data_IF_761770189959
#
_entry.id   IF_761770189959
#
_cell.length_a   1.000
_cell.length_b   1.000
_cell.length_c   1.000
_cell.angle_alpha   90.00
_cell.angle_beta   90.00
_cell.angle_gamma   90.00
#
_symmetry.space_group_name_H-M   'P 1'
#
loop_
_entity.id
_entity.type
_entity.pdbx_description
1 polymer ?
#
# COMPACT_ATOMS: atom_id res chain seq x y z
N UNK A 1 -17.89 2.47 -17.70
CA UNK A 1 -17.24 2.60 -16.84
C UNK A 1 -16.98 1.92 -15.35
N UNK A 2 -17.77 2.52 -14.84
CA UNK A 2 -17.95 2.49 -13.30
C UNK A 2 -18.34 0.69 -13.07
N UNK A 3 -19.19 0.20 -13.79
CA UNK A 3 -19.00 -1.56 -13.41
C UNK A 3 -17.93 -2.43 -13.49
N UNK A 4 -16.78 -1.74 -14.30
CA UNK A 4 -15.64 -2.17 -14.40
C UNK A 4 -14.26 -1.87 -13.29
N UNK A 5 -15.04 -1.15 -12.45
CA UNK A 5 -13.89 -0.53 -11.31
C UNK A 5 -14.80 -1.14 -10.30
N UNK A 6 -16.04 -1.72 -9.79
CA UNK A 6 -16.49 -2.39 -8.89
C UNK A 6 -16.00 -3.55 -8.74
N UNK A 7 -15.58 -4.46 -10.14
CA UNK A 7 -15.68 -5.22 -10.04
C UNK A 7 -14.19 -5.78 -9.60
N UNK A 8 -13.39 -5.03 -9.67
CA UNK A 8 -11.85 -5.12 -9.38
C UNK A 8 -11.34 -4.21 -7.48
N UNK A 9 -12.46 -4.19 -6.85
CA UNK A 9 -12.55 -3.89 -5.57
C UNK A 9 -12.92 -5.20 -5.26
N UNK A 10 -14.05 -5.95 -5.53
CA UNK A 10 -14.47 -7.28 -5.18
C UNK A 10 -13.12 -7.97 -5.32
N UNK A 11 -12.69 -8.08 -6.55
CA UNK A 11 -11.29 -8.61 -6.30
C UNK A 11 -10.30 -8.41 -5.54
N UNK A 12 -10.15 -7.57 -5.13
CA UNK A 12 -9.11 -7.07 -3.83
C UNK A 12 -9.74 -7.34 -2.56
N UNK A 13 -10.71 -7.47 -2.61
CA UNK A 13 -11.43 -8.07 -0.84
C UNK A 13 -11.11 -9.78 -1.15
N UNK A 14 -11.72 -10.14 -2.39
CA UNK A 14 -11.16 -11.57 -2.35
C UNK A 14 -10.03 -12.13 -2.08
N UNK A 15 -8.94 -11.56 -2.69
CA UNK A 15 -7.40 -11.71 -2.51
C UNK A 15 -7.54 -11.21 -0.94
N UNK A 16 -7.46 -10.38 -0.54
CA UNK A 16 -7.07 -10.34 1.39
C UNK A 16 -7.95 -11.23 1.86
N UNK A 17 -8.91 -11.95 1.71
CA UNK A 17 -9.77 -13.15 2.34
C UNK A 17 -9.06 -14.45 1.89
N UNK A 18 -8.28 -14.47 0.90
CA UNK A 18 -7.33 -15.89 0.36
C UNK A 18 -5.97 -15.82 1.04
N UNK A 19 -5.47 -14.14 1.58
CA UNK A 19 -4.47 -14.14 2.13
C UNK A 19 -4.77 -14.24 3.85
N UNK A 20 -5.56 -14.64 4.04
CA UNK A 20 -6.13 -14.36 5.92
C UNK A 20 -6.01 -16.11 5.67
N UNK A 21 -5.16 -16.80 7.11
CA UNK A 21 -4.90 -18.07 7.39
C UNK A 21 -6.46 -18.63 7.63
N UNK A 22 -6.77 -19.66 7.07
CA UNK A 22 -8.46 -20.21 6.85
C UNK A 22 -9.76 -19.56 6.06
N UNK A 23 -8.81 -18.71 5.10
CA UNK A 23 -9.68 -18.16 4.78
C UNK A 23 -11.09 -17.52 4.61
N UNK A 24 -11.85 -17.63 3.59
CA UNK A 24 -13.52 -17.35 4.04
C UNK A 24 -14.65 -17.84 5.71
N UNK A 25 -14.15 -18.81 6.04
CA UNK A 25 -14.92 -19.15 7.18
C UNK A 25 -13.63 -18.19 8.77
N UNK A 26 -12.32 -18.66 8.39
CA UNK A 26 -11.93 -17.79 9.14
C UNK A 26 -11.96 -16.25 9.11
N UNK A 27 -11.80 -15.52 8.12
CA UNK A 27 -12.29 -13.98 7.65
C UNK A 27 -13.20 -13.71 8.55
N UNK A 28 -14.45 -14.69 8.35
CA UNK A 28 -15.91 -14.30 8.68
C UNK A 28 -15.70 -14.37 10.26
N UNK A 29 -15.26 -15.34 10.70
CA UNK A 29 -14.84 -15.48 12.55
C UNK A 29 -14.52 -14.53 12.89
N UNK A 30 -13.20 -14.16 11.91
CA UNK A 30 -12.52 -12.92 12.84
C UNK A 30 -13.18 -11.55 12.38
N UNK A 31 -14.28 -11.31 11.83
CA UNK A 31 -15.34 -10.08 11.41
C UNK A 31 -16.48 -10.01 12.86
N UNK A 32 -16.47 -11.26 13.37
CA UNK A 32 -17.57 -11.64 13.67
C UNK A 32 -19.12 -11.79 13.48
N UNK A 33 -18.98 -12.48 12.34
CA UNK A 33 -20.33 -12.75 11.22
C UNK A 33 -19.88 -14.32 10.80
N UNK A 34 -21.26 -14.78 10.23
CA UNK A 34 -21.54 -15.91 9.25
C UNK A 34 -20.74 -15.60 7.95
N UNK A 35 -20.04 -16.85 7.84
CA UNK A 35 -19.54 -17.09 6.18
C UNK A 35 -20.64 -16.37 4.78
N UNK A 36 -21.75 -16.83 5.37
CA UNK A 36 -22.94 -16.29 4.02
C UNK A 36 -22.93 -14.82 4.80
N UNK A 37 -23.00 -14.36 5.66
CA UNK A 37 -22.79 -12.95 5.81
C UNK A 37 -21.99 -12.00 5.36
N UNK A 38 -20.59 -12.36 5.38
CA UNK A 38 -19.72 -12.34 4.73
C UNK A 38 -19.70 -12.47 3.25
N UNK A 39 -20.26 -13.33 2.46
CA UNK A 39 -20.12 -13.30 1.13
C UNK A 39 -21.08 -12.55 0.62
N UNK A 40 -22.47 -12.64 1.30
CA UNK A 40 -23.42 -11.86 0.78
C UNK A 40 -23.12 -10.26 0.76
N UNK A 41 -22.40 -9.72 1.62
CA UNK A 41 -21.78 -8.23 1.48
C UNK A 41 -20.94 -7.98 0.25
N UNK A 42 -19.64 -8.96 0.23
CA UNK A 42 -18.58 -9.00 -0.55
C UNK A 42 -19.49 -8.75 -1.98
N UNK A 43 -20.31 -9.93 -2.34
CA UNK A 43 -21.45 -10.00 -3.66
C UNK A 43 -22.15 -9.41 -3.65
N UNK A 44 -22.49 -8.15 -2.62
CA UNK A 44 -23.36 -7.21 -2.62
C UNK A 44 -25.02 -7.51 -3.37
N UNK A 45 -25.47 -8.94 -2.54
CA UNK A 45 -26.39 -10.20 -2.83
C UNK A 45 -27.29 -9.38 -1.80
N UNK A 46 -29.22 -9.36 -1.83
CA UNK A 46 -30.14 -9.04 -1.41
C UNK A 46 -29.89 -7.49 -1.27
N UNK A 47 -29.23 -6.65 -2.06
CA UNK A 47 -28.88 -4.97 -1.49
C UNK A 47 -28.32 -4.93 -0.50
N UNK A 48 -27.06 -5.59 0.10
CA UNK A 48 -26.10 -6.00 1.38
C UNK A 48 -24.48 -5.12 0.86
N UNK A 49 -23.90 -4.49 1.76
CA UNK A 49 -23.06 -4.41 1.57
C UNK A 49 -21.46 -4.22 2.43
N UNK A 50 -20.89 -4.32 1.81
CA UNK A 50 -19.50 -4.40 2.64
C UNK A 50 -19.14 -2.81 3.09
N UNK A 51 -19.18 -2.50 3.99
CA UNK A 51 -19.05 -1.30 4.47
C UNK A 51 -17.12 -0.94 4.82
N UNK A 52 -16.72 0.20 4.44
CA UNK A 52 -15.10 0.75 4.19
C UNK A 52 -14.76 0.27 5.97
N UNK A 53 -15.11 0.38 6.47
CA UNK A 53 -14.58 0.33 7.48
C UNK A 53 -14.39 -1.62 7.62
N UNK A 54 -15.11 -2.43 7.48
CA UNK A 54 -15.06 -4.06 7.45
C UNK A 54 -14.03 -4.74 6.38
N UNK A 55 -14.00 -3.46 5.70
CA UNK A 55 -13.21 -3.78 4.19
C UNK A 55 -11.86 -3.89 4.94
N UNK A 56 -11.61 -1.99 5.38
CA UNK A 56 -9.89 -1.67 6.16
C UNK A 56 -10.21 -2.40 7.19
N UNK A 57 -10.44 -3.44 8.48
CA UNK A 57 -10.08 -4.64 9.28
C UNK A 57 -10.02 -5.68 8.35
N UNK A 58 -10.61 -5.90 7.52
CA UNK A 58 -10.25 -7.14 6.32
C UNK A 58 -8.50 -6.80 5.96
N UNK A 59 -8.13 -6.03 5.43
CA UNK A 59 -6.70 -5.59 5.07
C UNK A 59 -5.76 -5.27 6.44
N UNK A 60 -6.10 -5.11 7.42
CA UNK A 60 -5.41 -5.37 8.63
C UNK A 60 -5.28 -7.05 9.15
N UNK A 61 -6.56 -7.81 8.89
CA UNK A 61 -6.46 -9.16 9.38
C UNK A 61 -5.46 -9.99 8.52
N UNK A 62 -5.46 -9.37 7.00
CA UNK A 62 -4.76 -10.16 6.27
C UNK A 62 -3.54 -9.80 5.95
N UNK A 63 -2.91 -8.98 6.81
CA UNK A 63 -1.59 -8.19 6.91
C UNK A 63 -1.13 -7.70 4.94
N UNK A 64 -2.30 -7.54 4.46
CA UNK A 64 -2.26 -6.98 2.73
C UNK A 64 -2.46 -5.41 3.05
N UNK A 65 -1.94 -5.03 1.47
CA UNK A 65 -2.31 -3.84 1.30
C UNK A 65 -3.18 -3.36 0.04
N UNK A 66 -4.09 -4.71 -0.58
CA UNK A 66 -4.81 -4.78 -1.29
C UNK A 66 -5.82 -3.55 -1.64
N UNK A 67 -6.72 -3.18 -0.53
CA UNK A 67 -7.69 -2.42 -0.38
C UNK A 67 -6.80 -0.98 -1.30
N UNK A 68 -6.15 -0.65 -0.27
CA UNK A 68 -5.13 0.60 -0.27
C UNK A 68 -4.46 0.69 -2.00
N UNK A 69 -4.07 -0.13 -2.47
CA UNK A 69 -3.52 -0.61 -4.02
C UNK A 69 -4.70 -0.17 -4.83
N UNK A 70 -5.37 -0.88 -4.60
CA UNK A 70 -6.86 -0.81 -5.57
C UNK A 70 -7.58 0.98 -5.52
N UNK A 71 -7.44 1.35 -4.10
CA UNK A 71 -8.01 2.88 -4.37
C UNK A 71 -7.53 3.38 -5.15
N UNK A 72 -5.66 3.48 -5.10
CA UNK A 72 -4.75 4.55 -5.16
C UNK A 72 -5.13 4.33 -6.96
N UNK A 73 -4.98 3.26 -7.45
CA UNK A 73 -5.35 2.93 -9.12
C UNK A 73 -5.99 3.12 -9.95
N UNK A 74 -7.34 3.46 -8.84
CA UNK A 74 -8.93 4.02 -8.99
C UNK A 74 -8.64 5.65 -9.31
N UNK A 75 -8.01 6.34 -8.46
CA UNK A 75 -7.73 7.47 -8.57
C UNK A 75 -6.66 7.51 -9.54
N UNK A 76 -5.85 7.20 -9.86
CA UNK A 76 -4.73 6.98 -11.13
C UNK A 76 -3.13 7.75 -10.43
N UNK A 77 -3.26 7.11 -8.98
CA UNK A 77 -2.12 7.28 -8.20
C UNK A 77 -2.02 5.69 -7.91
N UNK A 78 -0.34 5.95 -7.22
CA UNK A 78 0.18 4.21 -6.74
C UNK A 78 0.23 4.35 -5.03
N UNK A 79 -0.20 3.30 -4.49
CA UNK A 79 0.51 3.24 -3.16
C UNK A 79 1.31 2.89 -3.07
N UNK A 80 2.26 3.40 -2.28
CA UNK A 80 3.76 3.15 -1.56
C UNK A 80 3.64 2.91 0.18
N UNK A 81 3.98 1.30 0.15
CA UNK A 81 3.68 1.11 1.40
C UNK A 81 5.30 1.50 2.51
N UNK A 82 5.29 2.52 3.21
CA UNK A 82 6.64 2.42 3.76
C UNK A 82 7.02 1.81 5.19
N UNK A 83 7.58 1.48 5.54
CA UNK A 83 7.88 0.58 6.81
C UNK A 83 7.67 1.58 8.03
N UNK A 84 6.67 1.07 9.02
CA UNK A 84 6.73 1.92 10.41
C UNK A 84 7.76 1.77 11.21
N UNK A 85 9.05 1.13 11.22
CA UNK A 85 9.57 1.12 11.83
C UNK A 85 11.00 1.51 10.66
N UNK A 86 11.74 2.23 10.52
CA UNK A 86 13.33 2.93 9.91
C UNK A 86 14.32 3.26 10.88
N UNK A 87 15.59 2.74 11.42
CA UNK A 87 16.66 3.24 11.97
C UNK A 87 16.69 4.42 11.84
N UNK A 88 17.00 4.79 13.07
CA UNK A 88 16.67 6.56 12.79
C UNK A 88 18.16 7.05 12.93
N UNK A 89 19.47 6.34 12.38
CA UNK A 89 21.17 7.02 12.36
C UNK A 89 21.22 7.54 10.89
N UNK A 90 22.10 7.98 10.62
CA UNK A 90 23.09 8.69 9.59
C UNK A 90 23.85 7.04 8.60
N UNK A 91 23.71 6.12 9.38
CA UNK A 91 24.15 4.98 8.09
C UNK A 91 23.00 4.57 7.51
N UNK A 92 21.51 4.41 8.35
CA UNK A 92 20.47 4.08 7.28
C UNK A 92 20.17 5.19 6.59
N UNK A 93 20.20 6.27 6.51
CA UNK A 93 20.33 7.06 5.65
C UNK A 93 21.00 7.26 4.34
N UNK A 94 22.12 7.12 4.76
CA UNK A 94 23.45 6.83 3.71
C UNK A 94 23.11 5.31 2.72
N UNK A 95 22.58 4.85 3.55
CA UNK A 95 22.43 3.04 2.81
C UNK A 95 21.57 3.30 1.76
N UNK A 96 20.27 4.51 2.13
CA UNK A 96 18.83 4.62 1.16
C UNK A 96 19.79 5.42 -0.21
N UNK A 97 20.31 5.97 0.24
CA UNK A 97 20.95 7.09 -1.03
C UNK A 97 21.43 6.40 -2.29
N UNK A 98 22.23 5.42 -1.52
CA UNK A 98 22.98 3.92 -2.03
C UNK A 98 22.53 2.98 -2.93
N UNK A 99 20.94 2.83 -2.13
CA UNK A 99 20.13 1.55 -2.50
C UNK A 99 19.26 2.79 -3.23
N UNK A 100 18.81 3.59 -3.60
CA UNK A 100 17.81 4.39 -4.55
C UNK A 100 19.44 4.40 -5.72
N UNK A 101 20.06 5.17 -5.66
CA UNK A 101 21.22 5.27 -6.72
C UNK A 101 21.50 3.61 -7.45
N UNK A 102 20.98 2.58 -6.97
CA UNK A 102 21.69 0.76 -7.33
C UNK A 102 20.02 0.63 -7.48
N UNK A 103 18.96 1.10 -7.44
CA UNK A 103 17.69 1.28 -8.03
C UNK A 103 17.82 1.74 -9.25
N UNK A 104 17.77 3.13 -9.46
CA UNK A 104 17.72 4.10 -10.47
C UNK A 104 18.62 2.77 -11.68
N UNK A 105 20.03 2.46 -11.29
CA UNK A 105 20.54 1.93 -11.97
C UNK A 105 20.02 0.79 -12.86
N UNK A 106 19.49 -0.16 -12.16
CA UNK A 106 18.71 -1.47 -12.46
C UNK A 106 17.45 -0.67 -13.53
N UNK A 107 16.60 -0.05 -12.63
CA UNK A 107 15.66 0.43 -13.67
C UNK A 107 15.95 0.99 -15.27
N UNK A 108 16.96 1.58 -15.09
CA UNK A 108 17.70 2.51 -16.27
C UNK A 108 18.21 1.28 -17.60
N UNK A 109 18.84 -0.04 -16.66
CA UNK A 109 19.30 -1.11 -17.61
C UNK A 109 18.48 -1.45 -17.64
N UNK A 110 17.21 -2.04 -17.14
CA UNK A 110 15.99 -2.61 -17.70
C UNK A 110 15.32 -1.91 -19.02
N UNK A 111 15.07 -0.71 -18.57
CA UNK A 111 14.84 0.09 -19.53
C UNK A 111 14.93 -0.02 -20.44
N UNK A 112 16.52 -0.14 -20.87
CA UNK A 112 17.62 -0.23 -21.78
C UNK A 112 17.12 -1.59 -23.12
N UNK A 113 17.34 -2.22 -22.21
CA UNK A 113 17.23 -3.80 -22.53
C UNK A 113 15.78 -4.18 -23.50
N UNK A 114 14.93 -3.79 -22.69
CA UNK A 114 13.33 -3.96 -23.24
C UNK A 114 13.38 -2.30 -23.97
N UNK A 115 13.60 -1.12 -24.03
CA UNK A 115 13.42 -0.65 -25.19
C UNK A 115 14.42 -1.31 -26.72
N UNK A 116 16.06 -1.53 -26.90
CA UNK A 116 16.07 -2.00 -27.71
C UNK A 116 15.03 -2.81 -28.66
N UNK A 117 14.00 -3.59 -28.51
CA UNK A 117 13.25 -4.17 -29.23
C UNK A 117 12.10 -3.58 -29.69
N UNK A 118 12.46 -1.78 -29.50
CA UNK A 118 10.91 -0.91 -30.02
C UNK A 118 9.70 -1.12 -29.69
N UNK A 119 9.48 -1.99 -29.07
CA UNK A 119 8.61 -2.91 -28.09
C UNK A 119 8.46 -2.96 -26.69
N UNK A 120 7.33 -2.05 -25.97
CA UNK A 120 7.44 -2.81 -24.26
C UNK A 120 6.51 -3.68 -23.83
N UNK A 121 6.77 -5.10 -24.02
CA UNK A 121 5.35 -5.55 -23.57
C UNK A 121 4.70 -5.37 -22.42
N UNK A 122 3.46 -6.33 -21.59
CA UNK A 122 3.00 -6.23 -20.57
C UNK A 122 3.67 -6.67 -19.59
N UNK A 123 4.71 -7.53 -19.79
CA UNK A 123 5.65 -8.30 -18.52
C UNK A 123 6.34 -7.59 -18.50
N UNK A 124 7.18 -6.85 -19.60
CA UNK A 124 8.46 -6.21 -19.73
C UNK A 124 7.78 -4.72 -18.98
N UNK A 125 6.71 -4.18 -18.87
CA UNK A 125 5.91 -2.94 -18.26
C UNK A 125 6.20 -3.18 -17.01
N UNK A 126 5.90 -4.63 -16.62
CA UNK A 126 5.56 -4.89 -15.15
C UNK A 126 6.64 -5.02 -14.70
N UNK A 127 7.86 -5.03 -15.10
CA UNK A 127 9.12 -5.37 -14.57
C UNK A 127 9.64 -3.93 -13.78
N UNK A 128 9.56 -2.56 -15.02
CA UNK A 128 9.96 -1.70 -14.79
C UNK A 128 9.01 -1.04 -14.00
N UNK A 129 7.59 -0.90 -14.06
CA UNK A 129 6.59 -0.82 -12.64
C UNK A 129 7.01 -1.20 -11.06
N UNK A 130 7.46 -2.07 -11.41
CA UNK A 130 8.08 -3.15 -9.82
C UNK A 130 9.00 -2.04 -9.90
N UNK A 131 10.57 -1.57 -10.66
CA UNK A 131 11.77 -1.09 -10.51
C UNK A 131 11.19 0.16 -9.79
N UNK A 132 10.26 0.97 -10.80
CA UNK A 132 9.98 2.47 -10.34
C UNK A 132 9.34 2.73 -9.04
N UNK A 133 8.41 1.38 -8.46
CA UNK A 133 8.13 1.58 -6.94
C UNK A 133 8.77 1.01 -6.17
N UNK A 134 9.59 0.46 -6.31
CA UNK A 134 11.48 0.38 -5.67
C UNK A 134 12.00 1.60 -5.53
N UNK A 135 12.08 2.00 -6.82
CA UNK A 135 12.79 3.64 -6.40
C UNK A 135 12.20 4.72 -5.48
N UNK A 136 10.67 4.78 -5.66
CA UNK A 136 10.15 5.64 -5.57
C UNK A 136 9.76 5.27 -4.00
N UNK A 137 9.46 4.12 -3.20
CA UNK A 137 9.43 3.85 -1.89
C UNK A 137 10.49 4.46 -1.74
N UNK A 138 12.35 3.87 -1.91
CA UNK A 138 13.31 4.08 -1.46
C UNK A 138 13.52 5.88 -0.96
N UNK A 139 12.66 6.42 -2.12
CA UNK A 139 12.85 8.10 -1.94
C UNK A 139 11.73 8.53 -1.03
N UNK A 140 10.68 8.00 -0.63
CA UNK A 140 10.02 8.12 0.54
C UNK A 140 10.36 7.73 2.24
N UNK A 141 11.30 6.85 2.43
CA UNK A 141 11.96 6.26 2.80
C UNK A 141 13.03 7.29 3.72
N UNK A 142 13.34 8.25 2.47
CA UNK A 142 14.46 8.73 2.56
C UNK A 142 13.89 10.24 3.32
N UNK A 143 13.17 10.61 2.90
CA UNK A 143 12.22 11.90 3.53
C UNK A 143 11.60 11.70 4.37
N UNK A 144 11.14 10.41 5.12
CA UNK A 144 10.80 10.03 6.84
C UNK A 144 12.35 9.99 7.87
N UNK A 145 13.33 9.61 7.02
CA UNK A 145 14.57 9.43 7.35
C UNK A 145 15.43 11.03 7.87
N UNK A 146 15.19 12.29 6.97
CA UNK A 146 15.63 13.36 6.61
C UNK A 146 14.76 13.98 7.66
N UNK A 147 13.76 13.87 7.61
CA UNK A 147 12.95 14.48 8.75
C UNK A 147 13.13 14.42 10.32
N UNK A 148 13.45 12.57 10.44
CA UNK A 148 13.83 12.29 11.79
C UNK A 148 14.87 12.91 12.36
N UNK A 149 15.88 13.16 11.06
CA UNK A 149 17.44 13.20 11.69
C UNK A 149 17.86 14.77 11.68
N UNK A 150 17.37 15.96 10.85
CA UNK A 150 17.33 17.32 10.17
C UNK A 150 16.52 17.83 10.68
N UNK A 151 14.99 17.30 11.16
CA UNK A 151 14.03 18.44 10.86
C UNK A 151 13.53 18.35 12.70
N UNK A 152 14.06 19.10 13.42
CA UNK A 152 13.40 19.30 14.63
C UNK A 152 12.47 19.62 15.08
N UNK A 153 11.38 18.77 14.39
CA UNK A 153 9.77 18.78 14.84
C UNK A 153 9.43 17.92 16.11
N UNK A 154 9.04 18.47 17.10
CA UNK A 154 8.71 17.39 18.14
C UNK A 154 7.37 16.93 17.28
N UNK A 155 7.80 15.63 17.86
CA UNK A 155 6.24 14.36 17.38
C UNK A 155 5.14 14.75 18.40
N UNK A 156 4.29 15.74 17.93
CA UNK A 156 2.87 15.86 18.09
C UNK A 156 2.23 15.09 16.46
N UNK A 157 1.04 14.33 16.74
CA UNK A 157 0.36 14.12 15.58
C UNK A 157 1.30 12.91 14.26
N UNK A 158 1.42 11.91 14.88
CA UNK A 158 0.51 10.81 13.97
C UNK A 158 0.08 9.64 15.09
N UNK A 159 -1.03 9.82 15.26
CA UNK A 159 -2.13 9.07 16.12
C UNK A 159 -1.90 9.40 17.33
N UNK A 160 -3.11 9.79 17.56
CA UNK A 160 -3.64 9.45 19.59
C UNK A 160 -3.58 10.92 19.96
N UNK A 161 -4.89 11.46 20.03
CA UNK A 161 -5.65 12.16 20.68
C UNK A 161 -4.96 13.98 21.57
N UNK A 162 -6.24 14.99 21.67
CA UNK A 162 -5.63 16.07 22.69
C UNK A 162 -5.32 16.83 21.88
N UNK A 163 -6.35 18.26 21.65
CA UNK A 163 -6.66 18.90 22.49
C UNK A 163 -5.64 19.87 23.00
N UNK A 164 -6.05 21.45 22.68
CA UNK A 164 -4.86 22.79 23.22
C UNK A 164 -3.39 22.40 23.49
N UNK A 165 -3.65 23.79 21.77
CA UNK A 165 -2.62 24.49 22.23
C UNK A 165 -3.02 25.66 22.21
N UNK A 166 -3.49 26.33 22.93
CA UNK A 166 -3.59 27.81 23.65
C UNK A 166 -2.21 27.42 24.64
N UNK A 167 -1.32 28.69 24.21
CA UNK A 167 -0.46 29.23 25.29
C UNK A 167 0.99 28.63 24.78
N UNK A 168 1.73 28.91 23.55
CA UNK A 168 2.92 29.40 24.15
C UNK A 168 3.87 30.50 23.32
N UNK A 169 3.92 31.55 24.29
CA UNK A 169 4.63 33.33 23.74
C UNK A 169 5.59 33.39 22.96
#
# INVERSE_FOLDING_TARGET
MAARRLVMLRKAICKMIRAFPGGWPAMAGALGMSQSALENRVYERSGQRLHLDTALQMQTFSGTTLLAEEIARRSGGIFVKVPDVLPDDRDALLAKFNALHAELGDFSRDFSRFAARNEIGGREFAVLEADGERAIRTVEELLILIRKLYCRVPVSVIGGALEDAEDAV
#
